data_IF_726708012173
#
_entry.id   IF_726708012173
#
_cell.length_a   1.000
_cell.length_b   1.000
_cell.length_c   1.000
_cell.angle_alpha   90.00
_cell.angle_beta   90.00
_cell.angle_gamma   90.00
#
_symmetry.space_group_name_H-M   'P 1'
#
loop_
_entity.id
_entity.type
_entity.pdbx_description
1 polymer ?
#
# COMPACT_ATOMS: atom_id res chain seq x y z
N UNK A 1 10.60 -17.34 -8.40
CA UNK A 1 9.92 -17.19 -6.92
C UNK A 1 8.82 -16.03 -7.37
N UNK A 2 7.10 -16.69 -6.79
CA UNK A 2 6.47 -15.78 -6.64
C UNK A 2 6.55 -13.98 -6.29
N UNK A 3 7.48 -13.83 -4.68
CA UNK A 3 7.53 -13.01 -4.29
C UNK A 3 8.59 -11.97 -4.98
N UNK A 4 9.79 -12.43 -5.93
CA UNK A 4 10.40 -11.92 -6.46
C UNK A 4 10.14 -11.71 -7.62
N UNK A 5 9.34 -12.19 -8.42
CA UNK A 5 8.63 -11.79 -9.64
C UNK A 5 7.54 -10.55 -9.20
N UNK A 6 7.04 -10.29 -8.41
CA UNK A 6 5.84 -9.03 -7.80
C UNK A 6 7.47 -7.90 -7.81
N UNK A 7 8.43 -8.34 -6.68
CA UNK A 7 9.29 -7.18 -6.87
C UNK A 7 9.80 -6.57 -8.16
N UNK A 8 10.15 -7.75 -9.18
CA UNK A 8 10.38 -7.59 -10.78
C UNK A 8 9.55 -6.71 -11.16
N UNK A 9 8.46 -7.16 -11.03
CA UNK A 9 7.06 -6.30 -12.07
C UNK A 9 6.66 -5.20 -11.40
N UNK A 10 7.25 -4.99 -10.45
CA UNK A 10 7.24 -3.48 -9.53
C UNK A 10 8.06 -2.55 -10.57
N UNK A 11 9.30 -2.84 -10.49
CA UNK A 11 10.46 -2.39 -11.26
C UNK A 11 10.27 -2.32 -12.84
N UNK A 12 9.53 -3.37 -13.53
CA UNK A 12 8.90 -3.33 -14.94
C UNK A 12 8.17 -2.14 -15.20
N UNK A 13 7.20 -2.03 -14.03
CA UNK A 13 6.18 -1.02 -14.25
C UNK A 13 6.50 0.78 -13.59
N UNK A 14 7.71 0.47 -13.29
CA UNK A 14 8.29 2.06 -12.60
C UNK A 14 7.49 2.28 -11.40
N UNK A 15 6.76 1.24 -10.12
CA UNK A 15 6.18 1.86 -9.19
C UNK A 15 7.07 2.51 -8.55
N UNK A 16 6.39 3.65 -8.10
CA UNK A 16 7.72 4.83 -6.89
C UNK A 16 8.28 3.56 -5.56
N UNK A 17 9.26 3.99 -4.92
CA UNK A 17 9.82 3.41 -3.85
C UNK A 17 8.72 3.65 -2.89
N UNK A 18 8.80 2.43 -1.86
CA UNK A 18 7.75 2.40 -0.87
C UNK A 18 7.36 3.82 0.16
N UNK A 19 8.46 4.66 0.35
CA UNK A 19 8.20 5.39 1.07
C UNK A 19 7.95 6.52 0.50
N UNK A 20 7.22 6.35 -0.74
CA UNK A 20 6.55 8.14 -1.37
C UNK A 20 5.24 7.21 -1.25
N UNK A 21 4.68 5.78 -0.71
CA UNK A 21 3.27 5.59 -0.87
C UNK A 21 3.39 5.52 0.66
N UNK A 22 4.20 5.67 1.86
CA UNK A 22 4.00 5.74 2.81
C UNK A 22 3.74 7.81 3.30
N UNK A 23 4.08 8.78 2.58
CA UNK A 23 4.08 10.02 2.67
C UNK A 23 2.65 10.31 2.10
N UNK A 24 2.40 9.40 0.88
CA UNK A 24 1.01 9.79 0.48
C UNK A 24 -0.31 8.97 1.68
N UNK A 25 0.20 7.59 2.15
CA UNK A 25 -1.04 7.13 3.16
C UNK A 25 -1.02 8.11 4.58
N UNK A 26 0.27 8.43 4.80
CA UNK A 26 0.22 8.20 6.68
C UNK A 26 0.88 9.78 6.76
N UNK A 27 0.99 10.72 5.61
CA UNK A 27 1.77 12.32 5.60
C UNK A 27 3.09 11.47 6.72
N UNK A 28 3.69 10.90 6.43
CA UNK A 28 5.23 10.71 7.43
C UNK A 28 6.36 10.56 6.27
N UNK A 29 6.79 11.61 6.59
CA UNK A 29 8.50 11.67 5.90
C UNK A 29 9.67 10.62 6.21
N UNK A 30 9.84 9.78 5.81
CA UNK A 30 10.84 8.96 5.82
C UNK A 30 12.08 9.30 5.82
N UNK A 31 13.83 9.43 6.73
CA UNK A 31 14.74 9.55 5.93
C UNK A 31 15.65 8.91 6.03
N UNK A 32 15.15 7.85 7.02
CA UNK A 32 16.35 6.89 7.25
C UNK A 32 15.02 5.85 7.74
N UNK A 33 15.73 4.32 8.16
CA UNK A 33 15.33 3.45 8.10
C UNK A 33 14.16 3.21 9.72
N UNK A 34 14.46 4.38 10.43
CA UNK A 34 14.36 4.01 11.68
C UNK A 34 12.87 4.95 11.77
N UNK A 35 12.90 5.96 11.02
CA UNK A 35 11.12 6.39 10.92
C UNK A 35 10.24 5.87 10.35
N UNK A 36 10.25 4.16 9.89
CA UNK A 36 9.84 3.43 9.84
C UNK A 36 8.84 2.50 11.15
N UNK A 37 9.38 2.94 12.49
CA UNK A 37 9.01 2.38 13.21
C UNK A 37 7.74 2.61 13.78
N UNK A 38 6.49 3.54 13.50
CA UNK A 38 5.40 3.74 13.85
C UNK A 38 4.58 2.70 12.79
N UNK A 39 4.89 1.94 11.72
CA UNK A 39 4.74 0.88 10.39
C UNK A 39 5.27 0.07 10.85
N UNK A 40 6.32 -0.65 11.35
CA UNK A 40 6.93 -1.63 11.59
C UNK A 40 7.25 -2.16 12.89
N UNK A 41 8.18 -3.65 12.85
CA UNK A 41 9.17 -4.26 13.96
C UNK A 41 10.38 -3.33 13.84
N UNK A 42 10.95 -3.13 15.09
CA UNK A 42 12.50 -3.15 14.82
C UNK A 42 12.97 -4.53 13.74
N UNK A 43 12.48 -5.50 14.11
CA UNK A 43 13.20 -6.64 13.77
C UNK A 43 12.94 -6.93 12.00
N UNK A 44 11.67 -5.85 11.53
CA UNK A 44 11.64 -6.04 10.07
C UNK A 44 12.73 -4.48 9.40
N UNK A 45 12.67 -3.66 10.25
CA UNK A 45 13.85 -2.62 10.14
C UNK A 45 15.19 -2.71 9.78
N UNK A 46 15.57 -3.77 10.35
CA UNK A 46 16.80 -4.46 10.56
C UNK A 46 16.60 -5.78 8.79
N UNK A 47 15.80 -6.23 8.53
CA UNK A 47 15.39 -7.05 7.54
C UNK A 47 16.01 -6.38 6.36
N UNK A 48 14.99 -5.12 5.93
CA UNK A 48 14.61 -4.10 5.31
C UNK A 48 16.41 -3.48 5.00
N UNK A 49 16.76 -3.25 6.00
CA UNK A 49 18.66 -2.05 5.84
C UNK A 49 19.17 -3.69 5.46
N UNK A 50 19.23 -4.99 5.50
CA UNK A 50 20.67 -5.69 5.43
C UNK A 50 20.27 -6.09 3.70
N UNK A 51 18.96 -5.70 2.88
CA UNK A 51 18.82 -5.71 2.06
C UNK A 51 18.81 -4.47 1.11
N UNK A 52 18.30 -3.35 1.21
CA UNK A 52 18.28 -2.12 0.58
C UNK A 52 19.44 -1.36 1.56
N UNK A 53 20.31 -0.74 0.62
CA UNK A 53 21.26 0.76 0.96
C UNK A 53 20.69 1.84 1.61
N UNK A 54 19.45 2.55 0.97
CA UNK A 54 18.96 3.41 1.73
C UNK A 54 17.32 2.95 1.25
N UNK A 55 16.73 3.84 2.02
CA UNK A 55 15.34 3.68 2.34
C UNK A 55 14.67 4.27 1.47
N UNK A 56 14.81 4.78 0.22
CA UNK A 56 14.25 5.06 -0.89
C UNK A 56 14.80 4.40 -1.48
N UNK A 57 15.13 2.89 -1.75
CA UNK A 57 15.03 1.48 -2.60
C UNK A 57 14.36 0.78 -2.29
N UNK A 58 13.58 0.74 -1.78
CA UNK A 58 12.88 -0.32 -0.77
C UNK A 58 11.49 -0.22 -1.81
N UNK A 59 11.28 -1.37 -2.46
CA UNK A 59 10.29 -2.17 -2.98
C UNK A 59 8.90 -1.79 -2.33
N UNK A 60 7.96 -1.10 -3.43
CA UNK A 60 6.75 -1.17 -2.33
C UNK A 60 6.37 -2.14 -1.47
N UNK A 61 6.03 -3.54 -3.09
CA UNK A 61 6.17 -4.91 -2.22
C UNK A 61 6.52 -5.33 -1.16
N UNK A 62 7.72 -5.24 -0.87
CA UNK A 62 8.75 -5.52 0.42
C UNK A 62 8.37 -5.02 0.91
N UNK A 63 8.26 -3.63 1.18
CA UNK A 63 8.40 -2.54 2.34
C UNK A 63 6.66 -2.45 2.62
N UNK A 64 5.38 -3.02 1.99
CA UNK A 64 4.22 -2.63 2.17
C UNK A 64 3.58 -4.31 2.69
N UNK A 65 4.42 -4.99 2.72
CA UNK A 65 4.23 -6.73 3.35
C UNK A 65 4.70 -6.67 5.11
N UNK A 66 5.95 -6.17 5.21
CA UNK A 66 6.66 -6.13 6.36
C UNK A 66 5.87 -5.15 7.76
N UNK A 67 4.82 -4.01 6.74
CA UNK A 67 4.05 -3.25 8.11
C UNK A 67 3.15 -4.06 8.52
N UNK A 68 3.14 -3.82 10.01
CA UNK A 68 1.63 -3.55 10.80
C UNK A 68 0.40 -4.36 9.97
N UNK A 69 -0.32 -4.81 10.39
CA UNK A 69 -2.01 -4.91 10.14
C UNK A 69 -2.94 -3.43 10.08
N UNK A 70 -3.79 -2.74 9.72
CA UNK A 70 -4.12 -1.90 10.33
C UNK A 70 -4.84 -2.49 11.45
N UNK A 71 -5.90 -3.27 11.42
CA UNK A 71 -5.62 -3.80 12.80
C UNK A 71 -5.88 -5.26 13.28
N UNK A 72 -5.98 -5.76 14.16
CA UNK A 72 -5.79 -7.68 14.27
C UNK A 72 -7.16 -8.55 13.46
N UNK A 73 -7.46 -7.88 13.09
CA UNK A 73 -9.20 -8.57 12.65
C UNK A 73 -8.99 -8.56 11.14
N UNK A 74 -8.07 -7.35 10.52
CA UNK A 74 -7.65 -7.48 9.01
C UNK A 74 -6.34 -8.43 8.54
N UNK A 75 -6.38 -8.41 6.92
CA UNK A 75 -4.81 -9.18 6.68
C UNK A 75 -4.22 -7.99 5.86
N UNK A 76 -4.70 -6.72 5.41
CA UNK A 76 -4.29 -5.58 5.21
C UNK A 76 -3.01 -5.06 6.32
N UNK A 77 -1.68 -4.70 5.53
CA UNK A 77 -1.17 -4.03 6.10
C UNK A 77 -1.38 -2.45 6.14
N UNK A 78 -0.76 -1.53 6.76
CA UNK A 78 -1.21 0.04 6.71
C UNK A 78 -1.48 0.64 5.39
N UNK A 79 -0.34 0.66 4.51
CA UNK A 79 -0.47 1.44 3.36
C UNK A 79 -1.37 0.62 2.39
N UNK A 80 -0.81 -0.70 2.49
CA UNK A 80 -1.42 -1.71 0.68
C UNK A 80 -3.39 -1.36 1.61
N UNK A 81 -3.52 -0.97 3.19
CA UNK A 81 -5.07 -0.96 3.28
C UNK A 81 -5.20 0.59 3.04
N UNK A 82 -4.48 1.73 2.84
CA UNK A 82 -4.52 2.86 2.33
C UNK A 82 -4.84 2.38 1.06
N UNK A 83 -4.33 1.78 0.21
CA UNK A 83 -3.96 1.96 -1.65
C UNK A 83 -5.15 1.03 -1.82
N UNK A 84 -5.47 -0.14 -1.40
CA UNK A 84 -6.73 -0.76 -1.66
C UNK A 84 -7.88 0.06 -1.37
N UNK A 85 -8.05 0.40 -0.41
CA UNK A 85 -9.38 1.44 0.19
C UNK A 85 -9.65 2.80 -0.80
N UNK A 86 -8.65 3.33 -1.25
CA UNK A 86 -8.57 4.23 -2.14
C UNK A 86 -9.04 3.36 -3.66
N UNK A 87 -8.19 3.30 -3.99
CA UNK A 87 -8.63 2.14 -5.30
C UNK A 87 -10.13 1.66 -5.50
N UNK A 88 -10.66 1.02 -4.21
CA UNK A 88 -12.22 0.37 -4.16
C UNK A 88 -12.91 1.77 -3.91
N UNK A 89 -12.83 2.67 -3.04
CA UNK A 89 -13.97 3.92 -2.95
C UNK A 89 -13.72 4.92 -4.59
N UNK A 90 -12.71 5.04 -4.85
CA UNK A 90 -12.68 5.37 -6.35
C UNK A 90 -13.81 4.53 -7.43
N UNK A 91 -13.46 2.94 -7.31
CA UNK A 91 -14.09 2.09 -7.97
C UNK A 91 -15.28 2.43 -7.78
N UNK A 92 -16.07 2.30 -6.65
CA UNK A 92 -17.09 2.24 -5.97
C UNK A 92 -18.11 3.95 -6.51
N UNK A 93 -17.14 4.86 -5.80
CA UNK A 93 -18.23 6.03 -6.29
C UNK A 93 -18.09 7.19 -7.77
N UNK A 94 -17.10 6.10 -8.71
CA UNK A 94 -16.42 6.81 -10.61
C UNK A 94 -17.74 4.97 -10.92
N UNK A 95 -18.57 4.47 -10.14
CA UNK A 95 -19.49 3.48 -10.99
C UNK A 95 -20.79 4.08 -10.94
N UNK A 96 -21.16 4.45 -11.89
CA UNK A 96 -22.40 5.02 -12.35
C UNK A 96 -23.50 3.71 -12.01
N UNK A 97 -22.89 2.47 -12.26
CA UNK A 97 -23.88 1.53 -12.56
C UNK A 97 -23.99 0.67 -10.79
N UNK A 98 -22.89 1.67 -9.65
CA UNK A 98 -22.75 0.42 -8.46
C UNK A 98 -24.16 0.01 -8.23
N UNK A 99 -24.65 -0.95 -7.49
CA UNK A 99 -25.46 -1.74 -6.79
C UNK A 99 -26.32 -0.68 -5.95
N UNK A 100 -25.47 0.14 -5.24
CA UNK A 100 -26.54 0.93 -4.01
C UNK A 100 -26.92 2.30 -4.89
N UNK A 101 -26.56 2.40 -5.93
CA UNK A 101 -27.24 3.94 -6.44
C UNK A 101 -28.73 3.56 -7.03
N UNK A 102 -28.96 4.11 -6.69
CA UNK A 102 -31.11 4.13 -6.67
C UNK A 102 -31.16 4.78 -8.43
N UNK A 103 -32.50 4.57 -8.61
CA UNK A 103 -32.78 5.26 -10.13
C UNK A 103 -32.40 6.49 -10.92
N UNK A 104 -32.30 7.75 -10.01
CA UNK A 104 -31.54 9.15 -9.90
C UNK A 104 -30.26 9.24 -10.54
N UNK A 105 -29.60 8.24 -10.25
CA UNK A 105 -27.94 8.04 -10.16
C UNK A 105 -28.04 6.76 -11.63
N UNK A 106 -28.54 5.51 -11.43
CA UNK A 106 -27.91 4.48 -12.13
C UNK A 106 -29.51 3.59 -12.86
N UNK A 107 -29.56 4.14 -14.11
CA UNK A 107 -30.68 3.95 -15.08
C UNK A 107 -31.12 2.48 -15.23
N UNK A 108 -29.80 1.45 -14.48
CA UNK A 108 -30.84 0.00 -15.03
C UNK A 108 -31.32 -0.29 -13.08
N UNK A 109 -31.48 0.60 -12.40
CA UNK A 109 -31.61 0.67 -11.06
C UNK A 109 -33.62 0.23 -11.22
N UNK A 110 -34.10 -1.18 -10.70
CA UNK A 110 -35.10 -1.59 -10.26
C UNK A 110 -35.82 -1.50 -9.26
#
# INVERSE_FOLDING_TARGET
>A
DLFATNIQRGRDHALRPYVDYVKLCHNIVVKDFEDLSPLTSSENIQKLRSVYENVNDIDLYAGGLVEKKVSENTLATKTFGCIIMRQFADLKNGDRFYYENGPSINPSAF
#
